data_IF_738733080084
#
_entry.id   IF_738733080084
#
_cell.length_a   1.000
_cell.length_b   1.000
_cell.length_c   1.000
_cell.angle_alpha   90.00
_cell.angle_beta   90.00
_cell.angle_gamma   90.00
#
_symmetry.space_group_name_H-M   'P 1'
#
loop_
_entity.id
_entity.type
_entity.pdbx_description
1 polymer ?
#
# COMPACT_ATOMS: atom_id res chain seq x y z
N UNK A 1 -11.18 20.83 10.32
CA UNK A 1 -12.69 20.18 9.85
C UNK A 1 -13.15 21.56 10.86
N UNK A 2 -13.73 21.99 11.74
CA UNK A 2 -13.97 22.77 12.28
C UNK A 2 -14.41 24.64 11.59
N UNK A 3 -13.02 24.66 10.76
CA UNK A 3 -12.79 26.22 10.43
C UNK A 3 -13.62 25.82 8.81
N UNK A 4 -13.35 24.55 8.28
CA UNK A 4 -14.42 24.01 7.01
C UNK A 4 -15.79 24.80 6.89
N UNK A 5 -16.18 23.95 8.42
CA UNK A 5 -17.74 24.25 8.96
C UNK A 5 -18.28 25.50 8.81
N UNK A 6 -17.09 26.46 9.56
CA UNK A 6 -17.12 27.81 9.91
C UNK A 6 -17.06 28.82 8.43
N UNK A 7 -16.40 28.16 7.76
CA UNK A 7 -15.89 29.06 6.62
C UNK A 7 -17.67 28.63 5.37
N UNK A 8 -18.16 27.58 5.39
CA UNK A 8 -19.86 27.39 4.93
C UNK A 8 -20.65 28.09 5.47
N UNK A 9 -20.60 28.75 6.69
CA UNK A 9 -21.20 29.86 7.05
C UNK A 9 -20.92 31.18 6.96
N UNK A 10 -19.64 31.66 6.09
CA UNK A 10 -19.07 32.51 6.50
C UNK A 10 -18.53 33.20 7.42
N UNK A 11 -18.36 32.24 8.85
CA UNK A 11 -17.95 32.75 9.29
C UNK A 11 -16.46 32.30 10.20
N UNK A 12 -15.38 32.31 8.60
CA UNK A 12 -14.20 31.78 8.84
C UNK A 12 -13.10 32.53 9.55
N UNK A 13 -12.44 32.15 10.78
CA UNK A 13 -11.32 32.78 11.27
C UNK A 13 -10.29 32.51 10.86
N UNK A 14 -10.07 33.67 9.89
CA UNK A 14 -8.27 33.00 9.07
C UNK A 14 -7.19 32.81 9.95
N UNK A 15 -6.88 34.09 10.91
CA UNK A 15 -6.12 33.84 11.99
C UNK A 15 -6.09 32.77 12.92
N UNK A 16 -7.37 32.15 13.25
CA UNK A 16 -6.94 31.09 13.84
C UNK A 16 -6.98 30.21 13.13
N UNK A 17 -7.17 29.92 12.32
CA UNK A 17 -6.58 29.03 11.54
C UNK A 17 -5.00 28.82 11.00
N UNK A 18 -4.74 29.90 10.84
CA UNK A 18 -3.25 30.44 10.42
C UNK A 18 -2.34 29.76 12.22
N UNK A 19 -2.89 30.44 12.80
CA UNK A 19 -2.27 30.07 14.25
C UNK A 19 -1.98 28.17 14.40
N UNK A 20 -2.49 27.62 13.95
CA UNK A 20 -2.13 26.19 13.72
C UNK A 20 -1.68 25.41 12.24
N UNK A 21 -0.97 26.38 11.58
CA UNK A 21 -0.70 26.50 10.47
C UNK A 21 0.95 25.73 10.70
N UNK A 22 1.86 25.10 9.50
CA UNK A 22 3.43 24.90 9.78
C UNK A 22 3.49 26.60 9.39
N UNK A 23 4.82 26.92 9.73
CA UNK A 23 5.94 28.22 9.63
C UNK A 23 5.50 28.62 7.85
N UNK A 24 5.63 27.15 7.30
CA UNK A 24 5.49 27.54 5.45
C UNK A 24 4.34 28.27 5.06
N UNK A 25 2.92 28.02 6.09
CA UNK A 25 1.79 28.45 5.41
C UNK A 25 1.01 27.21 4.56
N UNK A 26 1.78 26.10 4.25
CA UNK A 26 1.34 25.25 3.53
C UNK A 26 0.41 23.95 4.17
N UNK A 27 0.39 23.48 5.44
CA UNK A 27 0.11 22.38 5.96
C UNK A 27 -0.31 22.61 7.47
N UNK A 28 -0.93 22.05 7.71
CA UNK A 28 -1.49 21.76 8.73
C UNK A 28 -0.74 20.56 9.61
N UNK A 29 0.41 20.61 11.06
CA UNK A 29 1.02 19.55 11.03
C UNK A 29 0.12 18.52 12.09
N UNK A 30 0.02 17.61 12.65
CA UNK A 30 -0.90 16.75 13.37
C UNK A 30 0.10 15.91 13.96
N UNK A 31 0.11 15.74 15.03
CA UNK A 31 0.97 14.34 15.80
C UNK A 31 0.99 13.24 15.80
N UNK A 32 -0.50 12.44 15.61
CA UNK A 32 -1.02 11.39 14.86
C UNK A 32 -0.59 10.71 13.70
N UNK A 33 0.64 11.44 13.17
CA UNK A 33 1.13 10.94 11.75
C UNK A 33 0.80 11.45 10.36
N UNK A 34 1.09 10.99 9.31
CA UNK A 34 0.91 11.80 8.22
C UNK A 34 -0.75 12.00 7.67
N UNK A 35 -1.15 10.55 7.82
CA UNK A 35 -2.80 10.77 7.10
C UNK A 35 -3.54 11.49 7.65
N UNK A 36 -3.26 11.61 9.01
CA UNK A 36 -4.39 12.76 9.86
C UNK A 36 -3.88 13.95 9.28
N UNK A 37 -2.54 14.42 8.90
CA UNK A 37 -2.08 15.98 8.67
C UNK A 37 -2.41 15.37 7.68
N UNK A 38 -2.54 14.85 6.16
CA UNK A 38 -3.50 14.96 5.20
C UNK A 38 -4.61 15.50 5.01
N UNK A 39 -5.60 14.87 5.99
CA UNK A 39 -6.69 15.19 5.93
C UNK A 39 -6.76 16.57 6.32
N UNK A 40 -6.41 16.75 7.47
CA UNK A 40 -6.53 17.73 8.22
C UNK A 40 -6.10 18.89 7.27
N UNK A 41 -4.93 19.07 6.74
CA UNK A 41 -4.35 20.24 5.46
C UNK A 41 -5.24 20.19 4.83
N UNK A 42 -6.08 18.76 3.90
CA UNK A 42 -7.19 19.12 3.00
C UNK A 42 -8.46 20.00 3.97
N UNK A 43 -8.87 19.67 4.71
CA UNK A 43 -9.84 20.54 5.07
C UNK A 43 -9.78 22.05 5.39
N UNK A 44 -8.36 22.35 5.62
CA UNK A 44 -7.71 23.61 5.88
C UNK A 44 -7.99 24.57 4.13
N UNK A 45 -7.40 23.52 3.17
CA UNK A 45 -7.69 23.93 2.07
C UNK A 45 -8.98 24.46 1.71
N UNK A 46 -10.08 23.44 1.83
CA UNK A 46 -11.31 23.86 1.62
C UNK A 46 -11.26 24.90 2.55
N UNK A 47 -11.43 25.17 3.50
CA UNK A 47 -11.97 26.52 4.07
C UNK A 47 -11.27 27.65 3.95
N UNK A 48 -10.09 27.71 2.84
CA UNK A 48 -9.38 29.00 2.47
C UNK A 48 -9.87 28.95 1.16
N UNK A 49 -10.45 28.11 -0.01
CA UNK A 49 -10.93 28.12 -1.23
C UNK A 49 -12.57 28.47 -0.92
N UNK A 50 -13.32 28.18 0.12
CA UNK A 50 -14.59 28.46 0.13
C UNK A 50 -14.33 29.98 1.06
N UNK A 51 -13.41 30.37 1.56
CA UNK A 51 -13.50 32.15 1.76
C UNK A 51 -12.45 32.92 0.54
N UNK A 52 -12.34 32.31 -0.53
CA UNK A 52 -11.94 33.22 -1.56
C UNK A 52 -10.33 33.34 -1.86
N UNK A 53 -9.79 32.89 -0.41
CA UNK A 53 -8.12 33.36 -0.19
C UNK A 53 -7.43 32.31 -1.09
N UNK A 54 -7.42 32.32 -2.40
CA UNK A 54 -7.06 32.09 -3.68
C UNK A 54 -5.58 31.89 -3.01
N UNK A 55 -5.06 32.92 -3.22
CA UNK A 55 -3.34 32.96 -2.99
C UNK A 55 -2.68 31.88 -2.36
N UNK A 56 -3.27 32.17 -0.91
CA UNK A 56 -2.74 31.70 0.41
C UNK A 56 -3.72 29.86 0.20
N UNK A 57 -4.44 29.63 -0.32
CA UNK A 57 -4.86 28.03 -0.59
C UNK A 57 -3.58 26.98 -1.82
N UNK A 58 -2.48 28.57 -2.55
CA UNK A 58 -1.96 27.72 -3.57
C UNK A 58 -0.91 27.11 -2.70
N UNK A 59 -0.02 27.39 -1.91
CA UNK A 59 1.06 26.60 -1.37
C UNK A 59 0.31 25.47 -0.74
N UNK A 60 -0.90 25.61 -0.38
CA UNK A 60 -1.12 24.50 0.35
C UNK A 60 -1.64 23.31 -0.81
N UNK A 61 -1.96 23.78 -1.63
CA UNK A 61 -1.63 22.75 -3.09
C UNK A 61 -0.89 21.92 -3.82
N UNK A 62 0.37 22.95 -3.88
CA UNK A 62 1.25 22.61 -4.05
C UNK A 62 1.76 21.31 -2.68
N UNK A 63 1.98 21.42 -1.53
CA UNK A 63 2.03 20.51 -0.54
C UNK A 63 1.26 19.40 -0.73
N UNK A 64 0.24 19.41 -0.78
CA UNK A 64 -0.87 18.04 -0.99
C UNK A 64 -0.65 17.38 -2.20
N UNK A 65 -0.08 18.11 -3.00
CA UNK A 65 -0.25 17.43 -4.51
C UNK A 65 1.64 16.48 -4.41
N UNK A 66 2.38 16.94 -3.46
CA UNK A 66 3.82 16.20 -3.69
C UNK A 66 3.49 14.88 -2.39
N UNK A 67 2.96 15.44 -1.27
CA UNK A 67 2.53 14.32 -0.27
C UNK A 67 2.30 12.79 -0.74
N UNK A 68 1.45 12.45 -2.31
CA UNK A 68 1.12 11.28 -2.89
C UNK A 68 2.24 10.24 -2.64
N UNK A 69 2.00 9.28 -2.34
CA UNK A 69 2.31 7.85 -2.16
C UNK A 69 2.19 6.68 -2.93
N UNK A 70 2.62 5.69 -2.60
CA UNK A 70 2.63 4.06 -3.04
C UNK A 70 1.27 3.95 -4.43
N UNK A 71 1.12 3.50 -5.19
CA UNK A 71 0.26 3.41 -6.18
C UNK A 71 -0.85 4.71 -6.98
N UNK A 72 -0.24 5.86 -6.08
CA UNK A 72 -0.84 7.25 -6.60
C UNK A 72 -1.70 7.75 -5.68
N UNK A 73 -2.75 6.47 -4.71
CA UNK A 73 -3.54 7.30 -4.01
C UNK A 73 -2.50 7.20 -2.85
N UNK A 74 -3.26 8.21 -2.02
CA UNK A 74 -3.05 9.17 -0.51
C UNK A 74 -3.29 7.25 0.25
N UNK A 75 -2.69 6.76 1.65
CA UNK A 75 -2.68 5.22 2.24
C UNK A 75 -4.30 4.99 3.10
N UNK A 76 -4.88 6.10 2.95
CA UNK A 76 -6.44 5.67 3.72
C UNK A 76 -7.30 6.26 2.51
N UNK A 77 -8.86 5.79 2.74
CA UNK A 77 -10.03 6.22 1.61
C UNK A 77 -10.25 7.05 2.22
N UNK A 78 -10.30 8.02 3.91
CA UNK A 78 -10.48 8.97 4.06
C UNK A 78 -9.67 10.06 3.63
N UNK A 79 -8.35 9.95 3.99
CA UNK A 79 -7.49 10.89 3.68
C UNK A 79 -7.46 10.94 2.02
N UNK A 80 -7.44 10.10 1.06
CA UNK A 80 -7.82 10.17 -0.36
C UNK A 80 -9.12 11.51 -0.88
N UNK A 81 -9.90 10.71 -0.35
CA UNK A 81 -11.45 11.11 -0.25
C UNK A 81 -11.28 13.00 -0.09
N UNK A 82 -10.74 13.12 0.73
CA UNK A 82 -10.33 14.33 1.27
C UNK A 82 -9.33 15.13 0.72
N UNK A 83 -8.24 14.61 -0.06
CA UNK A 83 -7.59 15.34 -0.72
C UNK A 83 -7.69 15.44 -2.15
N UNK A 84 -8.59 14.52 -2.53
CA UNK A 84 -9.16 15.08 -4.12
C UNK A 84 -9.82 15.73 -4.37
N UNK A 85 -11.06 15.86 -3.11
CA UNK A 85 -11.92 16.72 -3.11
C UNK A 85 -11.59 18.52 -2.94
N UNK A 86 -10.27 18.00 -1.75
CA UNK A 86 -10.14 19.53 -1.66
C UNK A 86 -9.48 20.48 -2.94
N UNK A 87 -8.76 19.66 -3.41
CA UNK A 87 -7.61 20.25 -4.48
C UNK A 87 -9.02 19.96 -5.95
N UNK A 88 -9.37 19.10 -6.20
CA UNK A 88 -10.66 19.17 -7.21
C UNK A 88 -11.76 20.98 -7.49
N UNK A 89 -11.61 21.34 -5.56
CA UNK A 89 -12.84 22.32 -5.80
C UNK A 89 -12.17 23.71 -5.56
N UNK A 90 -10.33 23.35 -5.00
CA UNK A 90 -9.80 24.36 -5.87
C UNK A 90 -9.46 25.03 -7.48
N UNK A 91 -9.43 23.61 -8.32
CA UNK A 91 -9.28 23.94 -9.95
C UNK A 91 -10.47 24.32 -10.22
N UNK A 92 -11.87 23.84 -9.61
CA UNK A 92 -12.58 24.32 -9.60
C UNK A 92 -13.44 25.49 -10.04
N UNK A 93 -12.89 26.38 -8.94
CA UNK A 93 -12.90 27.81 -8.12
C UNK A 93 -12.31 28.44 -8.68
N UNK A 94 -10.99 28.38 -8.98
CA UNK A 94 -9.79 29.03 -9.18
C UNK A 94 -10.14 29.30 -10.93
N UNK A 95 -10.32 30.95 -10.93
CA UNK A 95 -10.40 31.39 -12.75
C UNK A 95 -8.93 31.56 -13.06
N UNK A 96 -8.33 30.34 -13.17
CA UNK A 96 -7.24 30.73 -14.07
C UNK A 96 -7.12 31.27 -15.47
N UNK A 97 -6.88 32.95 -14.53
CA UNK A 97 -6.45 33.73 -16.30
C UNK A 97 -5.51 33.12 -16.93
N UNK A 98 -5.36 32.76 -18.05
CA UNK A 98 -4.62 32.66 -19.17
C UNK A 98 -4.84 30.69 -18.99
N UNK A 99 -5.37 31.13 -20.43
CA UNK A 99 -5.01 29.19 -21.20
C UNK A 99 -3.85 29.29 -21.29
N UNK A 100 -3.27 28.62 -20.33
CA UNK A 100 -2.01 26.90 -20.10
C UNK A 100 -2.36 26.51 -21.67
N UNK A 101 -0.94 26.91 -22.22
CA UNK A 101 -0.88 26.45 -23.55
C UNK A 101 -0.06 25.30 -23.41
N UNK A 102 -0.63 23.75 -22.89
CA UNK A 102 -0.05 23.05 -22.39
C UNK A 102 0.77 22.10 -23.92
N UNK A 103 1.53 22.60 -24.19
CA UNK A 103 2.30 21.98 -25.79
C UNK A 103 3.81 21.35 -24.83
N UNK A 104 3.61 20.04 -24.38
CA UNK A 104 4.80 19.60 -23.09
C UNK A 104 4.90 17.86 -24.34
N UNK A 105 6.02 18.34 -24.58
CA UNK A 105 6.48 16.67 -25.20
C UNK A 105 7.47 16.10 -24.25
N UNK A 106 7.40 14.77 -23.84
CA UNK A 106 7.99 14.00 -22.95
C UNK A 106 8.76 12.53 -23.74
N UNK A 107 10.06 13.05 -23.56
CA UNK A 107 10.79 11.44 -24.43
C UNK A 107 11.68 10.89 -23.27
N UNK A 108 10.79 9.46 -23.10
CA UNK A 108 11.40 8.73 -22.31
C UNK A 108 12.30 7.20 -22.75
N UNK A 109 13.44 7.36 -22.30
CA UNK A 109 14.41 6.43 -22.95
C UNK A 109 14.56 5.36 -21.89
N UNK A 110 14.06 4.32 -22.21
CA UNK A 110 14.06 3.01 -21.22
C UNK A 110 15.36 2.49 -21.56
N UNK A 111 15.57 1.36 -20.91
CA UNK A 111 16.53 0.22 -20.70
C UNK A 111 16.98 -0.65 -21.50
N UNK A 112 17.64 -1.16 -22.60
CA UNK A 112 17.42 -1.81 -23.36
C UNK A 112 16.10 -2.58 -24.79
N UNK A 113 16.01 -0.76 -24.82
CA UNK A 113 14.87 -0.58 -26.23
C UNK A 113 15.98 0.64 -27.18
N UNK A 114 16.21 0.94 -28.36
CA UNK A 114 16.59 1.32 -29.35
C UNK A 114 16.39 2.89 -29.41
N UNK A 115 15.00 3.01 -29.36
CA UNK A 115 14.26 4.31 -29.40
C UNK A 115 13.51 4.49 -28.17
N UNK A 116 13.60 6.41 -27.86
CA UNK A 116 12.51 6.29 -26.61
C UNK A 116 11.66 6.47 -27.11
N UNK A 117 10.71 6.39 -26.09
CA UNK A 117 9.35 6.26 -26.16
C UNK A 117 8.38 8.06 -26.22
N UNK A 118 8.25 8.28 -26.73
CA UNK A 118 7.93 9.63 -27.31
C UNK A 118 6.43 10.42 -26.98
N UNK A 119 5.93 10.60 -26.22
CA UNK A 119 4.39 11.57 -25.76
C UNK A 119 4.75 13.02 -25.80
N UNK A 120 3.17 13.52 -26.19
CA UNK A 120 3.00 14.91 -26.72
C UNK A 120 1.49 15.20 -25.93
N UNK A 121 1.95 16.16 -24.96
CA UNK A 121 0.35 16.67 -24.38
C UNK A 121 0.61 17.90 -24.78
N UNK A 122 -0.86 17.87 -25.28
CA UNK A 122 -1.71 18.86 -25.77
C UNK A 122 -2.64 19.38 -24.98
N UNK A 123 -3.62 20.72 -25.44
CA UNK A 123 -4.51 20.54 -24.69
C UNK A 123 -6.13 19.93 -24.87
N UNK A 124 -5.82 19.06 -25.51
CA UNK A 124 -6.84 18.07 -26.17
C UNK A 124 -6.88 16.63 -24.96
N UNK A 125 -5.26 16.61 -25.15
CA UNK A 125 -5.24 15.37 -24.47
C UNK A 125 -4.50 14.95 -22.78
N UNK A 126 -4.29 16.38 -22.13
CA UNK A 126 -3.18 16.54 -21.07
C UNK A 126 -4.19 16.05 -19.80
N UNK A 127 -5.56 15.77 -20.25
CA UNK A 127 -5.57 14.73 -18.99
C UNK A 127 -5.38 13.47 -19.18
N UNK A 128 -5.05 13.06 -20.21
CA UNK A 128 -4.90 11.74 -20.35
C UNK A 128 -3.59 11.05 -19.92
N UNK A 129 -3.42 10.12 -18.74
CA UNK A 129 -2.49 9.32 -18.78
C UNK A 129 -1.54 8.56 -19.74
N UNK A 130 -0.31 8.58 -19.79
CA UNK A 130 0.66 7.94 -20.33
C UNK A 130 0.93 7.37 -19.87
N UNK A 131 1.58 5.76 -20.08
CA UNK A 131 2.12 4.84 -19.72
C UNK A 131 3.29 3.90 -20.24
N UNK A 132 4.54 3.44 -19.85
CA UNK A 132 5.09 3.05 -20.82
C UNK A 132 6.05 1.34 -19.65
N UNK A 133 6.67 0.42 -20.10
CA UNK A 133 6.54 -0.94 -19.38
C UNK A 133 7.74 -1.26 -19.70
N UNK A 134 8.77 -1.56 -18.65
CA UNK A 134 10.27 -2.28 -18.85
C UNK A 134 10.36 -3.35 -17.88
N UNK A 135 11.29 -4.73 -18.54
CA UNK A 135 10.79 -6.03 -17.72
C UNK A 135 12.28 -6.05 -16.66
N UNK A 136 12.97 -4.30 -17.10
CA UNK A 136 14.57 -3.90 -16.40
C UNK A 136 13.93 -3.32 -15.07
N UNK A 137 14.79 -4.12 -14.10
CA UNK A 137 14.38 -3.05 -12.75
C UNK A 137 16.44 -2.65 -12.10
N UNK A 138 15.75 -1.44 -11.47
CA UNK A 138 17.36 -0.88 -11.10
C UNK A 138 18.74 -0.38 -12.31
N UNK A 139 17.68 -0.08 -13.08
CA UNK A 139 18.36 0.52 -14.95
C UNK A 139 18.44 2.10 -14.71
N UNK A 140 19.45 2.76 -14.78
CA UNK A 140 18.97 4.20 -14.89
C UNK A 140 17.85 4.61 -16.27
N UNK A 141 16.99 5.39 -16.20
CA UNK A 141 16.01 6.01 -17.28
C UNK A 141 16.14 7.29 -17.35
N UNK A 142 16.37 7.76 -18.71
CA UNK A 142 16.58 9.19 -19.01
C UNK A 142 15.41 9.89 -19.43
N UNK A 143 14.35 10.92 -19.13
CA UNK A 143 13.48 11.57 -19.70
C UNK A 143 13.93 12.89 -19.88
N UNK A 144 13.41 13.46 -20.77
CA UNK A 144 13.63 14.75 -21.45
C UNK A 144 12.19 15.27 -21.49
N UNK A 145 12.12 16.53 -21.17
CA UNK A 145 10.22 16.90 -21.28
C UNK A 145 10.99 18.62 -22.17
N UNK A 146 10.05 18.71 -22.91
CA UNK A 146 10.38 19.91 -23.79
C UNK A 146 8.88 20.91 -23.98
N UNK A 147 8.78 22.19 -24.20
CA UNK A 147 7.96 22.60 -24.47
C UNK A 147 7.14 23.08 -23.25
N UNK A 148 6.04 23.94 -23.08
CA UNK A 148 5.26 24.58 -22.26
C UNK A 148 4.10 23.79 -21.80
N UNK A 149 4.16 23.59 -20.07
CA UNK A 149 3.28 22.77 -19.47
C UNK A 149 3.75 22.25 -18.18
N UNK A 150 3.32 21.66 -17.34
CA UNK A 150 3.87 20.84 -16.02
C UNK A 150 2.75 19.91 -16.24
N UNK A 151 3.89 18.44 -15.64
CA UNK A 151 2.98 17.14 -15.55
C UNK A 151 3.70 16.95 -14.48
N UNK A 152 3.32 14.97 -13.69
CA UNK A 152 4.16 14.16 -12.81
C UNK A 152 4.49 13.38 -13.57
N UNK A 153 5.94 12.86 -13.96
CA UNK A 153 6.38 11.69 -14.16
C UNK A 153 6.23 10.90 -12.59
N UNK A 154 5.63 9.48 -13.24
CA UNK A 154 5.77 8.77 -11.65
C UNK A 154 6.46 7.24 -12.32
N UNK A 155 7.44 6.62 -11.62
CA UNK A 155 8.13 5.44 -12.29
C UNK A 155 7.57 4.55 -10.89
N UNK A 156 7.34 2.95 -11.35
CA UNK A 156 6.98 2.41 -10.58
C UNK A 156 7.67 0.96 -11.35
N UNK A 157 8.48 0.46 -9.88
CA UNK A 157 8.97 -0.82 -9.74
C UNK A 157 8.30 -2.34 -9.33
N UNK A 158 7.66 -3.28 -9.72
CA UNK A 158 7.17 -4.03 -9.48
C UNK A 158 8.13 -5.37 -9.66
N UNK A 159 8.47 -6.04 -7.94
CA UNK A 159 9.42 -7.10 -8.07
C UNK A 159 9.35 -7.95 -6.80
N UNK A 160 9.78 -8.95 -6.71
CA UNK A 160 9.67 -9.98 -5.89
C UNK A 160 10.45 -10.05 -5.22
N UNK A 161 10.11 -9.84 -3.83
CA UNK A 161 10.91 -9.82 -2.51
C UNK A 161 10.88 -10.83 -1.80
N UNK A 162 11.75 -11.33 -1.21
CA UNK A 162 11.67 -12.33 -0.30
C UNK A 162 10.65 -11.63 1.12
N UNK A 163 9.76 -12.53 1.54
CA UNK A 163 9.71 -12.18 2.98
C UNK A 163 10.65 -12.52 4.00
N UNK A 164 11.56 -10.66 3.99
CA UNK A 164 12.49 -10.24 5.45
C UNK A 164 11.36 -10.95 6.22
N UNK A 165 11.93 -11.67 7.06
CA UNK A 165 11.29 -11.62 8.43
C UNK A 165 11.21 -10.46 9.41
N UNK A 166 10.56 -9.32 8.47
CA UNK A 166 9.61 -8.73 9.18
C UNK A 166 8.42 -8.67 9.61
N UNK A 167 9.24 -9.35 10.67
CA UNK A 167 7.95 -9.50 11.62
C UNK A 167 7.96 -7.68 11.48
N UNK A 168 6.87 -6.79 10.83
CA UNK A 168 6.88 -5.58 11.34
C UNK A 168 6.49 -5.27 12.79
N UNK A 169 7.42 -4.26 13.25
CA UNK A 169 7.05 -4.17 14.87
C UNK A 169 5.68 -3.74 14.98
N UNK A 170 5.41 -4.79 15.79
CA UNK A 170 4.04 -4.46 16.00
C UNK A 170 3.85 -4.09 17.21
N UNK A 171 3.61 -2.21 16.41
CA UNK A 171 3.88 -1.14 17.68
C UNK A 171 2.97 -1.00 18.09
N UNK A 172 1.58 -1.34 17.01
CA UNK A 172 0.44 -0.94 17.69
C UNK A 172 -0.55 -2.40 18.46
N UNK A 173 -0.97 -2.96 17.96
CA UNK A 173 -1.00 -4.33 17.96
C UNK A 173 -0.38 -5.27 18.57
N UNK A 174 -0.62 -6.68 19.54
CA UNK A 174 -0.64 -7.34 19.65
C UNK A 174 -1.58 -8.57 19.26
N UNK A 175 -0.45 -9.58 18.20
CA UNK A 175 -1.31 -10.52 17.30
C UNK A 175 -0.77 -11.73 17.44
N UNK A 176 -1.56 -12.82 18.26
CA UNK A 176 -1.20 -14.02 17.91
C UNK A 176 -1.96 -15.10 17.26
N UNK A 177 -1.47 -15.85 16.76
CA UNK A 177 -1.73 -16.65 15.71
C UNK A 177 -1.35 -18.04 15.78
N UNK A 178 -2.58 -19.01 16.11
CA UNK A 178 -2.34 -20.57 16.28
C UNK A 178 -3.36 -21.47 15.20
N UNK A 179 -2.38 -22.55 14.62
CA UNK A 179 -3.14 -23.16 13.59
C UNK A 179 -3.35 -24.77 14.89
N UNK A 180 -4.68 -24.80 14.97
CA UNK A 180 -4.76 -26.36 15.94
C UNK A 180 -5.06 -27.44 15.09
N UNK A 181 -4.88 -28.80 15.00
CA UNK A 181 -5.12 -29.66 14.34
C UNK A 181 -6.61 -30.10 15.14
N UNK A 182 -7.38 -30.34 14.22
CA UNK A 182 -9.00 -30.50 14.69
C UNK A 182 -9.72 -31.78 14.23
N UNK A 183 -9.09 -32.57 12.96
CA UNK A 183 -9.27 -33.81 12.34
C UNK A 183 -8.39 -33.78 10.94
N UNK A 184 -7.21 -34.80 11.25
CA UNK A 184 -6.47 -34.83 10.09
C UNK A 184 -6.29 -36.17 9.86
N UNK A 185 -6.92 -36.45 8.76
CA UNK A 185 -7.08 -38.17 8.21
C UNK A 185 -6.59 -38.01 6.70
N UNK A 186 -6.35 -38.96 6.51
CA UNK A 186 -5.49 -38.61 4.87
C UNK A 186 -6.15 -38.19 3.81
N UNK A 187 -7.72 -37.96 4.29
CA UNK A 187 -9.00 -37.72 2.90
C UNK A 187 -9.30 -36.75 3.23
N UNK A 188 -9.32 -36.04 5.03
CA UNK A 188 -9.87 -35.03 5.55
C UNK A 188 -9.25 -34.25 6.24
N UNK A 189 -8.24 -32.75 6.12
CA UNK A 189 -7.38 -32.22 6.98
C UNK A 189 -8.37 -31.11 7.01
N UNK A 190 -8.97 -30.60 8.48
CA UNK A 190 -9.37 -29.73 9.13
C UNK A 190 -8.22 -28.75 10.24
N UNK A 191 -8.06 -27.90 10.30
CA UNK A 191 -7.62 -27.16 11.12
C UNK A 191 -8.45 -25.74 11.67
N UNK A 192 -8.52 -25.75 13.54
CA UNK A 192 -8.82 -24.29 13.74
C UNK A 192 -7.87 -23.32 13.65
N UNK A 193 -8.46 -22.38 12.97
CA UNK A 193 -7.42 -21.04 12.93
C UNK A 193 -7.78 -20.02 14.69
N UNK A 194 -7.07 -20.18 15.18
CA UNK A 194 -7.05 -19.32 16.65
C UNK A 194 -6.72 -17.61 16.49
N UNK A 195 -7.15 -16.60 16.41
CA UNK A 195 -6.03 -15.47 16.14
C UNK A 195 -6.47 -14.82 17.61
N UNK A 196 -6.13 -14.19 18.41
CA UNK A 196 -6.08 -13.25 19.53
C UNK A 196 -5.42 -11.83 18.71
N UNK A 197 -6.27 -10.78 19.28
CA UNK A 197 -5.57 -9.58 18.84
C UNK A 197 -5.98 -8.71 19.73
N UNK A 198 -4.82 -7.86 20.33
CA UNK A 198 -5.21 -6.64 21.17
C UNK A 198 -4.35 -5.70 20.47
N UNK A 199 -5.03 -4.31 21.21
CA UNK A 199 -4.06 -3.09 20.92
C UNK A 199 -3.81 -2.54 21.82
N UNK A 200 -2.34 -2.09 21.59
CA UNK A 200 -1.75 -1.13 22.16
C UNK A 200 -1.56 -0.24 22.54
N UNK A 201 -2.17 0.04 23.53
CA UNK A 201 -2.78 1.70 23.53
C UNK A 201 -2.64 1.65 25.16
N UNK A 202 -2.47 3.22 25.92
CA UNK A 202 -2.76 3.33 27.55
C UNK A 202 -4.42 3.74 27.49
N UNK A 203 -4.87 4.09 26.71
CA UNK A 203 -6.11 5.10 26.94
C UNK A 203 -7.56 4.94 26.30
N UNK A 204 -7.06 4.25 25.07
CA UNK A 204 -7.97 4.07 23.87
C UNK A 204 -8.33 2.69 23.12
N UNK A 205 -9.75 2.18 22.94
CA UNK A 205 -9.54 1.24 22.35
C UNK A 205 -8.97 1.60 20.78
N UNK A 206 -8.55 0.81 19.87
CA UNK A 206 -8.61 0.95 18.46
C UNK A 206 -9.68 1.05 17.80
N UNK A 207 -9.99 1.81 16.84
CA UNK A 207 -11.31 2.38 16.20
C UNK A 207 -11.17 0.94 15.19
N UNK A 208 -12.59 1.07 14.13
CA UNK A 208 -12.51 -0.28 13.17
C UNK A 208 -10.82 -0.23 12.70
N UNK A 209 -11.42 -1.66 12.76
CA UNK A 209 -9.55 -2.47 12.26
C UNK A 209 -9.84 -3.68 11.04
N UNK A 210 -9.30 -3.90 10.92
CA UNK A 210 -9.26 -4.84 9.61
C UNK A 210 -8.21 -6.63 9.55
N UNK A 211 -8.68 -7.34 9.36
CA UNK A 211 -8.02 -8.27 9.60
C UNK A 211 -7.67 -9.46 8.31
N UNK A 212 -6.86 -9.35 7.55
CA UNK A 212 -6.48 -9.71 6.29
C UNK A 212 -5.82 -10.83 6.31
N UNK A 213 -6.25 -11.88 6.11
CA UNK A 213 -6.15 -13.01 6.14
C UNK A 213 -5.76 -14.19 5.20
N UNK A 214 -4.86 -14.37 4.68
CA UNK A 214 -4.02 -15.26 3.56
C UNK A 214 -4.53 -16.99 3.56
N UNK A 215 -4.87 -17.62 2.92
CA UNK A 215 -5.49 -19.11 3.32
C UNK A 215 -3.96 -19.82 3.05
N UNK A 216 -3.85 -21.11 3.20
CA UNK A 216 -2.87 -22.22 2.56
C UNK A 216 -3.65 -22.48 1.19
N UNK A 217 -2.37 -22.50 0.14
CA UNK A 217 -2.90 -23.26 -0.71
C UNK A 217 -3.48 -24.48 -0.76
N UNK A 218 -4.73 -23.99 -1.38
CA UNK A 218 -5.53 -25.82 -1.31
C UNK A 218 -6.67 -25.62 -0.36
N UNK A 219 -6.56 -24.91 0.77
CA UNK A 219 -7.65 -24.78 1.84
C UNK A 219 -8.95 -23.24 1.59
N UNK A 220 -9.62 -23.74 1.97
CA UNK A 220 -11.25 -22.94 2.43
C UNK A 220 -11.16 -22.68 4.02
N UNK A 221 -12.46 -21.74 3.86
CA UNK A 221 -12.78 -21.54 5.51
C UNK A 221 -14.13 -21.81 5.86
N UNK A 222 -14.65 -22.43 6.63
CA UNK A 222 -15.93 -22.93 7.14
C UNK A 222 -17.31 -21.47 7.27
N UNK A 223 -17.85 -21.20 6.13
CA UNK A 223 -18.72 -20.12 6.17
C UNK A 223 -19.61 -20.19 7.39
N UNK A 224 -19.69 -20.81 7.56
CA UNK A 224 -20.76 -21.38 9.42
C UNK A 224 -20.50 -20.56 10.43
N UNK A 225 -18.95 -21.27 10.58
CA UNK A 225 -18.43 -20.64 11.87
C UNK A 225 -18.37 -18.94 11.58
N UNK A 226 -17.77 -18.49 10.53
CA UNK A 226 -17.60 -16.72 10.48
C UNK A 226 -19.19 -16.19 10.30
N UNK A 227 -20.20 -16.74 9.72
CA UNK A 227 -21.16 -16.57 10.08
C UNK A 227 -21.90 -16.68 11.62
N UNK A 228 -21.95 -17.44 12.21
CA UNK A 228 -21.98 -17.64 13.79
C UNK A 228 -21.07 -16.38 14.39
N UNK A 229 -20.00 -16.30 13.64
CA UNK A 229 -19.18 -14.72 14.74
C UNK A 229 -19.88 -13.41 14.44
N UNK A 230 -20.45 -13.37 13.13
CA UNK A 230 -20.61 -12.04 12.61
C UNK A 230 -22.67 -11.78 13.00
N UNK A 231 -23.46 -12.91 13.02
CA UNK A 231 -24.31 -12.62 12.87
C UNK A 231 -25.31 -12.84 15.08
N UNK A 232 -25.72 -12.26 14.64
CA UNK A 232 -26.90 -12.37 16.15
C UNK A 232 -26.28 -11.06 17.20
N UNK A 233 -26.93 -10.87 18.52
CA UNK A 233 -26.62 -9.88 19.33
C UNK A 233 -25.10 -9.81 20.06
N UNK A 234 -24.27 -11.15 20.32
CA UNK A 234 -22.96 -11.15 20.40
C UNK A 234 -21.87 -11.26 19.66
N UNK A 235 -22.40 -10.63 18.07
CA UNK A 235 -21.45 -10.74 17.17
C UNK A 235 -20.15 -10.11 17.49
N UNK A 236 -18.80 -10.79 17.55
CA UNK A 236 -17.32 -10.43 17.62
C UNK A 236 -16.98 -9.95 16.35
N UNK A 237 -17.68 -9.91 15.18
CA UNK A 237 -16.92 -9.58 13.96
C UNK A 237 -18.01 -8.55 13.11
N UNK A 238 -17.81 -8.05 12.62
CA UNK A 238 -18.74 -6.82 11.71
C UNK A 238 -19.72 -7.59 10.17
N UNK A 239 -18.03 -7.70 9.80
CA UNK A 239 -18.40 -8.23 8.55
C UNK A 239 -17.13 -9.11 7.89
N UNK A 240 -17.42 -9.93 6.97
CA UNK A 240 -16.38 -10.88 6.17
C UNK A 240 -16.33 -10.87 4.94
N UNK A 241 -15.22 -11.00 4.50
CA UNK A 241 -15.13 -11.18 2.44
C UNK A 241 -14.08 -11.98 2.30
N UNK A 242 -14.70 -13.30 1.57
CA UNK A 242 -13.83 -14.08 0.82
C UNK A 242 -13.38 -14.12 -0.64
N UNK A 243 -12.38 -13.67 -0.78
CA UNK A 243 -11.47 -13.37 -2.22
C UNK A 243 -11.32 -14.52 -2.27
N UNK A 244 -11.52 -15.35 -4.11
CA UNK A 244 -11.02 -15.81 -4.77
C UNK A 244 -10.11 -15.15 -5.94
N UNK A 245 -10.91 -13.87 -6.26
CA UNK A 245 -10.60 -13.24 -7.57
C UNK A 245 -9.26 -12.64 -7.64
N UNK A 246 -8.78 -12.19 -6.65
CA UNK A 246 -7.35 -11.46 -6.18
C UNK A 246 -6.22 -12.20 -6.35
N UNK A 247 -5.85 -13.45 -5.91
CA UNK A 247 -5.12 -13.84 -5.10
C UNK A 247 -5.05 -15.38 -5.54
N UNK A 248 -4.03 -16.01 -5.99
CA UNK A 248 -4.24 -17.55 -6.03
C UNK A 248 -4.07 -18.80 -4.74
N UNK A 249 -4.20 -17.89 -3.64
CA UNK A 249 -4.00 -18.50 -2.39
C UNK A 249 -5.39 -18.07 -2.22
N UNK A 250 -6.30 -17.68 -2.32
CA UNK A 250 -7.72 -17.47 -1.17
C UNK A 250 -7.36 -16.66 -0.55
N UNK A 251 -8.15 -15.44 -0.06
CA UNK A 251 -7.98 -14.61 1.15
C UNK A 251 -9.69 -14.54 1.90
N UNK A 252 -9.23 -14.18 3.17
CA UNK A 252 -10.19 -13.48 3.92
C UNK A 252 -10.16 -12.62 4.47
N UNK A 253 -11.06 -11.17 4.26
CA UNK A 253 -11.09 -10.36 5.10
C UNK A 253 -12.02 -9.70 5.98
N UNK A 254 -12.08 -9.90 7.72
CA UNK A 254 -12.54 -9.65 8.52
C UNK A 254 -12.97 -8.11 8.91
N UNK A 255 -13.63 -7.74 9.19
CA UNK A 255 -13.99 -6.54 9.32
C UNK A 255 -14.32 -6.06 11.26
N UNK A 256 -13.27 -5.85 12.10
CA UNK A 256 -13.83 -5.53 13.71
C UNK A 256 -14.21 -4.02 13.95
N UNK A 257 -15.53 -4.12 14.43
CA UNK A 257 -15.99 -2.32 14.91
C UNK A 257 -14.94 -1.97 15.35
N UNK A 258 -14.09 -2.68 16.92
CA UNK A 258 -13.26 -1.81 17.43
C UNK A 258 -11.70 -2.76 18.36
N UNK A 259 -11.11 -3.04 18.38
CA UNK A 259 -10.13 -3.46 18.98
C UNK A 259 -9.78 -3.32 20.29
N UNK A 260 -10.03 -3.76 21.65
CA UNK A 260 -10.07 -3.42 23.10
C UNK A 260 -8.45 -3.17 23.00
N UNK A 261 -8.27 -2.18 24.16
CA UNK A 261 -6.78 -2.40 24.76
C UNK A 261 -6.49 -2.92 25.78
N UNK A 262 -7.65 -3.40 26.66
CA UNK A 262 -7.31 -4.26 27.65
C UNK A 262 -7.26 -5.13 27.59
N UNK A 263 -8.20 -6.02 26.95
CA UNK A 263 -8.66 -7.75 26.69
C UNK A 263 -8.54 -7.89 25.39
N UNK A 264 -7.77 -9.36 25.21
CA UNK A 264 -7.62 -9.72 23.77
C UNK A 264 -9.23 -9.99 23.50
N UNK A 265 -8.83 -9.61 21.97
CA UNK A 265 -10.22 -10.13 21.17
C UNK A 265 -9.85 -11.08 20.61
N UNK A 266 -10.51 -13.07 20.70
CA UNK A 266 -10.17 -14.25 20.12
C UNK A 266 -11.47 -14.13 18.96
N UNK A 267 -10.65 -14.31 17.52
CA UNK A 267 -11.65 -14.68 16.82
C UNK A 267 -10.99 -16.42 16.45
N UNK A 268 -11.94 -17.34 16.16
CA UNK A 268 -11.30 -18.25 15.61
C UNK A 268 -12.49 -19.05 15.05
N UNK A 269 -12.12 -19.83 13.77
CA UNK A 269 -13.01 -20.80 12.82
C UNK A 269 -12.15 -21.80 12.23
N UNK A 270 -12.71 -22.71 11.66
CA UNK A 270 -12.42 -23.32 10.93
C UNK A 270 -11.81 -23.69 9.83
N UNK A 271 -10.84 -24.02 8.91
CA UNK A 271 -9.99 -24.21 7.84
C UNK A 271 -10.02 -25.68 7.09
N UNK A 272 -10.59 -26.07 5.91
CA UNK A 272 -10.75 -27.27 5.68
C UNK A 272 -9.47 -27.32 3.99
N UNK A 273 -8.65 -28.31 3.98
CA UNK A 273 -8.19 -29.08 2.78
C UNK A 273 -9.22 -29.35 1.57
N UNK A 274 -9.66 -28.57 0.32
CA UNK A 274 -9.91 -29.14 -0.80
C UNK A 274 -9.45 -29.33 -1.80
N UNK A 275 -7.97 -28.93 -1.91
CA UNK A 275 -7.18 -29.11 -2.68
C UNK A 275 -5.90 -29.66 -2.37
N UNK A 276 -5.58 -31.20 -2.38
CA UNK A 276 -4.33 -31.41 -1.92
C UNK A 276 -2.79 -30.60 -2.76
N UNK A 277 -1.92 -30.04 -1.86
CA UNK A 277 -0.84 -29.64 -2.45
C UNK A 277 0.79 -30.66 -1.84
N UNK A 278 1.50 -30.66 -2.18
CA UNK A 278 2.56 -31.61 -2.25
C UNK A 278 3.20 -30.69 -1.03
N UNK A 279 3.42 -29.56 -0.95
CA UNK A 279 4.11 -28.48 -0.09
C UNK A 279 3.22 -27.14 0.13
N UNK A 280 2.69 -27.11 1.74
CA UNK A 280 2.20 -26.28 2.04
C UNK A 280 3.37 -24.73 2.37
N UNK A 281 3.08 -23.33 1.84
CA UNK A 281 3.47 -22.58 2.10
C UNK A 281 2.60 -21.80 2.99
N UNK A 282 3.57 -21.13 4.24
CA UNK A 282 3.10 -20.30 5.22
C UNK A 282 2.09 -19.34 4.66
N UNK A 283 1.19 -19.02 5.66
CA UNK A 283 0.20 -18.37 5.23
C UNK A 283 0.45 -17.03 5.67
N UNK A 284 -0.13 -15.91 5.89
CA UNK A 284 -0.11 -14.80 7.16
C UNK A 284 -1.34 -13.82 7.36
N UNK A 285 -1.14 -13.89 8.52
CA UNK A 285 -2.58 -12.97 8.62
C UNK A 285 -2.03 -11.33 9.58
N UNK A 286 -2.85 -10.35 8.96
CA UNK A 286 -2.31 -9.12 8.84
C UNK A 286 -3.46 -8.48 9.50
N UNK A 287 -3.26 -7.14 10.62
CA UNK A 287 -4.05 -6.83 11.40
C UNK A 287 -3.81 -5.28 11.37
N UNK A 288 -4.24 -3.92 10.82
CA UNK A 288 -4.30 -2.82 10.92
C UNK A 288 -5.31 -1.80 11.21
N UNK A 289 -5.38 -0.86 11.66
CA UNK A 289 -6.85 0.25 11.59
C UNK A 289 -7.20 0.66 10.42
N UNK A 290 -8.48 1.25 9.93
CA UNK A 290 -8.90 1.47 8.50
C UNK A 290 -7.81 2.80 8.63
N UNK A 291 -7.84 3.61 9.64
CA UNK A 291 -7.10 4.70 9.29
C UNK A 291 -5.66 4.99 9.42
N UNK A 292 -4.95 3.75 9.43
CA UNK A 292 -3.64 3.77 9.75
C UNK A 292 -2.85 2.52 8.90
N UNK A 293 -2.21 2.27 7.99
CA UNK A 293 -1.77 0.92 7.29
C UNK A 293 -0.38 0.37 8.69
N UNK A 294 -0.45 1.11 9.51
CA UNK A 294 0.53 0.25 10.44
C UNK A 294 0.32 -1.02 10.89
N UNK A 295 0.44 -1.67 9.93
CA UNK A 295 0.30 -2.89 10.18
C UNK A 295 1.44 -4.11 11.03
N UNK A 296 0.52 -4.86 12.04
CA UNK A 296 1.21 -6.34 12.24
C UNK A 296 1.09 -7.40 11.61
N UNK A 297 1.71 -8.59 11.35
CA UNK A 297 1.84 -9.46 10.54
C UNK A 297 2.80 -10.81 11.63
N UNK A 298 1.79 -11.68 10.98
CA UNK A 298 1.92 -13.15 11.86
C UNK A 298 1.93 -13.54 10.93
N UNK A 299 2.74 -15.14 10.52
CA UNK A 299 2.44 -16.69 9.58
C UNK A 299 2.18 -17.74 10.78
N UNK A 300 1.22 -18.16 9.27
CA UNK A 300 1.31 -19.78 9.99
C UNK A 300 1.17 -20.55 9.22
N UNK A 301 1.40 -22.50 9.54
CA UNK A 301 1.80 -23.18 9.18
C UNK A 301 1.90 -24.70 9.94
N UNK A 302 1.30 -25.74 9.04
CA UNK A 302 0.95 -26.63 10.07
C UNK A 302 1.86 -27.47 10.56
N UNK A 303 3.00 -27.56 9.87
CA UNK A 303 4.68 -28.11 10.62
C UNK A 303 5.80 -27.11 10.80
N UNK A 304 5.17 -25.83 11.11
CA UNK A 304 6.40 -25.09 11.35
C UNK A 304 6.12 -24.19 12.38
N UNK A 305 7.00 -23.93 13.03
CA UNK A 305 6.56 -22.90 14.36
C UNK A 305 6.72 -21.95 13.95
N UNK A 306 5.87 -20.41 14.27
CA UNK A 306 4.92 -19.30 13.43
C UNK A 306 5.03 -18.94 11.78
N UNK A 307 5.25 -20.08 11.44
CA UNK A 307 4.96 -20.21 9.38
C UNK A 307 6.88 -20.23 9.40
N UNK A 308 7.58 -20.22 10.29
CA UNK A 308 8.64 -19.45 9.47
C UNK A 308 9.07 -20.59 8.16
N UNK A 309 9.94 -19.70 7.08
CA UNK A 309 10.91 -20.63 6.15
C UNK A 309 12.12 -21.42 6.82
N UNK A 310 12.13 -22.38 6.10
CA UNK A 310 13.39 -23.30 6.73
C UNK A 310 14.41 -22.57 6.66
N UNK A 311 15.42 -22.45 7.59
CA UNK A 311 16.70 -21.84 6.73
C UNK A 311 17.88 -22.23 8.15
N UNK A 312 18.98 -22.75 6.85
CA UNK A 312 20.31 -23.27 7.52
C UNK A 312 21.07 -22.02 7.61
N UNK A 313 21.23 -21.62 9.51
CA UNK A 313 22.25 -20.16 9.59
C UNK A 313 23.62 -20.61 10.08
N UNK A 314 24.28 -19.92 9.53
CA UNK A 314 26.17 -20.22 10.02
C UNK A 314 26.40 -18.40 10.59
N UNK A 315 26.55 -18.49 11.56
CA UNK A 315 26.01 -17.30 12.30
C UNK A 315 25.68 -16.35 11.72
N UNK A 316 25.92 -15.07 11.29
CA UNK A 316 24.58 -14.22 10.86
C UNK A 316 23.92 -14.63 9.30
N UNK A 317 25.04 -15.21 8.08
CA UNK A 317 24.58 -15.96 6.74
C UNK A 317 23.32 -17.28 7.05
N UNK A 318 22.29 -16.87 7.02
CA UNK A 318 20.94 -18.35 6.59
C UNK A 318 20.99 -18.18 5.21
N UNK A 319 21.07 -19.58 4.81
CA UNK A 319 20.69 -19.84 3.14
C UNK A 319 19.46 -20.98 3.69
N UNK A 320 18.54 -20.94 2.86
CA UNK A 320 16.73 -21.46 2.70
C UNK A 320 17.64 -22.77 2.58
N UNK A 321 16.26 -23.46 3.10
CA UNK A 321 16.34 -25.10 3.10
C UNK A 321 15.19 -25.49 2.41
N UNK A 322 14.62 -25.01 1.85
CA UNK A 322 13.59 -25.59 1.42
C UNK A 322 13.65 -26.13 0.28
N UNK A 323 14.96 -27.15 0.09
CA UNK A 323 15.19 -27.27 -1.68
C UNK A 323 16.68 -27.02 -1.89
N UNK A 324 17.20 -27.82 -2.19
CA UNK A 324 18.83 -27.92 -2.95
C UNK A 324 18.28 -27.41 -4.50
N UNK A 325 18.91 -26.48 -5.17
CA UNK A 325 20.22 -26.18 -6.35
C UNK A 325 20.90 -25.26 -5.84
N UNK A 326 21.97 -25.49 -6.35
CA UNK A 326 23.19 -24.88 -5.94
C UNK A 326 23.35 -23.23 -6.02
N UNK A 327 23.25 -22.59 -4.95
CA UNK A 327 23.83 -21.16 -5.06
C UNK A 327 22.33 -20.28 -4.59
N UNK A 328 21.24 -20.98 -5.16
CA UNK A 328 19.89 -20.02 -4.75
C UNK A 328 18.70 -21.53 -3.74
N UNK A 329 18.17 -20.52 -3.15
CA UNK A 329 16.89 -20.92 -2.41
C UNK A 329 15.91 -21.20 -3.17
N UNK A 330 16.00 -22.81 -3.98
CA UNK A 330 14.97 -23.25 -5.04
C UNK A 330 13.26 -23.04 -4.31
N UNK A 331 12.71 -22.18 -5.16
CA UNK A 331 11.28 -21.51 -5.31
C UNK A 331 11.46 -20.44 -6.06
N UNK A 332 12.46 -20.21 -6.43
CA UNK A 332 12.15 -18.65 -7.25
C UNK A 332 13.38 -18.60 -8.28
N UNK A 333 12.16 -19.35 -9.79
CA UNK A 333 13.20 -19.58 -10.89
C UNK A 333 13.26 -18.22 -11.71
N UNK A 334 14.02 -17.83 -11.64
CA UNK A 334 14.69 -17.03 -12.72
C UNK A 334 15.67 -17.67 -13.23
N UNK A 335 15.25 -18.31 -14.18
CA UNK A 335 16.67 -19.28 -15.16
C UNK A 335 16.82 -17.99 -16.24
N UNK A 336 17.61 -17.88 -16.34
CA UNK A 336 18.73 -17.46 -17.64
C UNK A 336 19.95 -18.13 -17.47
N UNK A 337 19.29 -19.23 -18.67
CA UNK A 337 20.49 -20.01 -19.48
C UNK A 337 20.20 -20.24 -20.66
N UNK A 338 21.06 -19.06 -21.46
CA UNK A 338 20.89 -19.82 -23.26
C UNK A 338 21.24 -21.03 -23.40
N UNK A 339 20.37 -21.58 -23.82
CA UNK A 339 20.82 -22.68 -25.19
C UNK A 339 19.47 -23.46 -25.84
N UNK A 340 19.13 -23.23 -27.12
CA UNK A 340 18.30 -24.08 -28.04
C UNK A 340 17.63 -25.20 -27.52
N UNK A 341 16.26 -24.86 -27.73
CA UNK A 341 15.43 -25.55 -28.30
C UNK A 341 14.09 -25.14 -27.41
N UNK A 342 12.88 -25.16 -28.23
CA UNK A 342 11.79 -24.34 -27.51
C UNK A 342 11.05 -24.81 -26.67
N UNK A 343 11.24 -24.26 -25.66
CA UNK A 343 9.53 -24.58 -25.20
C UNK A 343 9.38 -23.25 -23.93
N UNK A 344 7.62 -22.88 -24.09
CA UNK A 344 8.09 -21.17 -23.33
C UNK A 344 7.67 -21.86 -21.89
N UNK A 345 7.90 -20.25 -21.15
CA UNK A 345 8.10 -20.47 -19.60
C UNK A 345 6.91 -19.93 -19.22
N UNK A 346 5.83 -21.00 -18.21
CA UNK A 346 5.01 -20.75 -17.92
C UNK A 346 5.07 -19.87 -16.52
N UNK A 347 4.36 -18.33 -15.84
CA UNK A 347 4.65 -17.74 -14.83
C UNK A 347 4.76 -18.36 -13.13
N UNK A 348 6.18 -18.13 -13.07
CA UNK A 348 6.19 -18.79 -11.58
C UNK A 348 6.46 -17.58 -10.53
N UNK A 349 5.05 -17.57 -9.73
CA UNK A 349 4.81 -16.33 -8.75
C UNK A 349 5.25 -16.59 -7.55
N UNK A 350 5.73 -17.84 -6.90
CA UNK A 350 4.91 -18.61 -6.11
C UNK A 350 5.73 -18.00 -4.73
N UNK A 351 7.04 -17.44 -4.32
CA UNK A 351 7.42 -17.27 -3.34
C UNK A 351 8.11 -16.12 -2.67
N UNK A 352 7.19 -14.88 -3.40
CA UNK A 352 7.80 -13.35 -3.40
C UNK A 352 6.50 -12.61 -3.21
N UNK A 353 6.83 -11.99 -2.04
CA UNK A 353 5.83 -10.65 -1.95
C UNK A 353 5.97 -9.30 -2.85
N UNK A 354 4.98 -9.24 -3.77
CA UNK A 354 5.03 -7.87 -4.60
C UNK A 354 5.26 -6.84 -4.01
N UNK A 355 6.93 -6.17 -3.94
CA UNK A 355 7.10 -4.99 -3.47
C UNK A 355 7.38 -4.06 -4.42
N UNK A 356 6.87 -2.55 -4.34
CA UNK A 356 6.62 -1.49 -4.92
C UNK A 356 8.23 -0.53 -5.08
N UNK A 357 8.51 -0.06 -5.12
CA UNK A 357 9.52 1.15 -5.56
C UNK A 357 9.12 2.54 -6.44
N UNK A 358 8.91 3.34 -5.36
CA UNK A 358 8.27 4.58 -6.38
C UNK A 358 9.49 6.14 -5.98
N UNK A 359 9.37 6.53 -7.31
CA UNK A 359 9.81 7.41 -7.76
C UNK A 359 9.19 8.78 -8.23
N UNK A 360 9.10 10.08 -7.72
CA UNK A 360 8.15 11.38 -8.23
C UNK A 360 9.33 12.07 -8.54
N UNK A 361 9.23 12.63 -9.99
CA UNK A 361 10.10 13.48 -10.23
C UNK A 361 9.27 15.22 -10.15
N UNK A 362 9.02 16.36 -9.72
CA UNK A 362 8.21 17.21 -10.26
C UNK A 362 9.08 17.93 -11.28
N UNK A 363 8.96 18.44 -12.40
CA UNK A 363 9.32 19.70 -13.30
C UNK A 363 8.97 20.62 -13.20
N UNK A 364 8.95 21.93 -12.87
CA UNK A 364 8.64 23.51 -13.11
C UNK A 364 9.77 24.08 -14.22
N UNK A 365 9.63 24.12 -15.49
CA UNK A 365 10.08 24.47 -16.59
C UNK A 365 9.66 25.91 -16.79
N UNK A 366 10.38 27.26 -15.30
CA UNK A 366 10.74 28.28 -16.11
C UNK A 366 12.30 28.97 -16.50
N UNK A 367 12.76 27.99 -16.36
CA UNK A 367 13.99 27.65 -16.48
C UNK A 367 14.79 26.56 -16.63
N UNK A 368 16.02 25.79 -17.50
CA UNK A 368 16.51 24.79 -18.01
C UNK A 368 17.34 23.91 -16.59
N UNK A 369 16.44 22.60 -16.31
CA UNK A 369 17.13 21.88 -15.53
C UNK A 369 18.46 21.28 -15.79
N UNK A 370 19.41 21.37 -15.44
CA UNK A 370 20.75 20.42 -15.23
C UNK A 370 20.33 19.23 -14.91
N UNK A 371 21.15 17.55 -14.81
CA UNK A 371 20.91 17.07 -14.80
C UNK A 371 21.68 16.31 -12.99
N UNK A 372 20.86 15.25 -12.56
CA UNK A 372 21.85 14.86 -11.26
C UNK A 372 22.06 13.35 -11.53
N UNK A 373 23.66 13.28 -11.34
CA UNK A 373 24.39 12.33 -11.44
C UNK A 373 24.04 11.31 -9.89
N UNK A 374 24.21 10.08 -9.92
CA UNK A 374 24.65 9.15 -8.36
C UNK A 374 25.61 9.21 -8.38
N UNK A 375 26.03 9.42 -6.86
CA UNK A 375 27.40 9.19 -6.45
C UNK A 375 26.89 7.68 -5.79
N UNK A 376 27.45 7.16 -6.17
CA UNK A 376 28.35 6.15 -4.93
C UNK A 376 28.79 6.52 -3.97
N UNK A 377 28.67 6.42 -3.05
CA UNK A 377 29.83 6.32 -2.00
C UNK A 377 29.35 4.98 -1.01
N UNK A 378 29.88 3.58 -1.20
CA UNK A 378 30.14 2.40 -0.30
C UNK A 378 30.81 3.04 0.76
N UNK A 379 29.80 2.33 1.98
CA UNK A 379 30.96 1.45 2.89
C UNK A 379 29.79 0.40 4.02
#
# INVERSE_FOLDING_TARGET
MASYALANENRLNKETLKRFASPGLDHWPVSKGLIYQLEATSYALLALVRAGAFAEARPVVSWLKEQKRIRGAYLSTQANLMVYQAVAEYFTRVKEGEKNVQNLDVDIRLPGRPTPDKFSFNRQNFHLTRSSKSNSINQPVTVTATGKGQGVLKMVSLYYTSPKQMERNCQKFNLSVQLIPQSVREDEKVYKLRIDVLYLSKDQDATMSVLDIGLLTGFTVDTNDLDSLSKGRGRTISNYETGRVLSDRGSLIIYLDKVSHTQPVEISFKIREVLRSAVLQPAAVSVYEHKDQTSCVKFYHPARIAGQLMRLCKGNECKCAEGKQEGRCSFCVATTSTSRRGIAPADLKSCFVKAELNMECYSVMLHPCRGLRYSEEGH
#
